data_IF_684161425778
#
_entry.id   IF_684161425778
#
_cell.length_a   1.000
_cell.length_b   1.000
_cell.length_c   1.000
_cell.angle_alpha   90.00
_cell.angle_beta   90.00
_cell.angle_gamma   90.00
#
_symmetry.space_group_name_H-M   'P 1'
#
loop_
_entity.id
_entity.type
_entity.pdbx_description
1 polymer ?
#
# COMPACT_ATOMS: atom_id res chain seq x y z
N UNK A 1 -8.36 -2.84 1.37
CA UNK A 1 -7.98 -3.39 0.65
C UNK A 1 -8.42 -4.02 -0.43
N UNK A 2 -9.52 -4.34 -0.95
CA UNK A 2 -10.15 -4.86 -2.02
C UNK A 2 -10.57 -3.87 -3.48
N UNK A 3 -10.77 -2.71 -2.51
CA UNK A 3 -11.04 -1.64 -3.34
C UNK A 3 -10.02 -0.83 -3.82
N UNK A 4 -9.55 -0.23 -3.25
CA UNK A 4 -8.37 0.48 -3.40
C UNK A 4 -7.64 0.39 -4.15
N UNK A 5 -6.89 -1.17 -4.86
CA UNK A 5 -6.44 -1.32 -6.34
C UNK A 5 -7.11 -0.63 -6.98
N UNK A 6 -9.11 -0.80 -7.40
CA UNK A 6 -9.65 -0.29 -8.36
C UNK A 6 -9.81 1.50 -8.63
N UNK A 7 -9.65 1.95 -7.21
CA UNK A 7 -9.45 3.29 -6.92
C UNK A 7 -8.12 3.95 -7.73
N UNK A 8 -7.04 2.90 -7.46
CA UNK A 8 -6.04 3.54 -8.08
C UNK A 8 -5.27 3.23 -9.75
N UNK A 9 -6.39 2.39 -10.33
CA UNK A 9 -6.54 1.68 -12.03
C UNK A 9 -6.93 3.83 -12.02
N UNK A 10 -7.93 3.77 -12.08
CA UNK A 10 -8.84 5.25 -12.69
C UNK A 10 -7.67 6.40 -12.73
N UNK A 11 -5.90 6.39 -11.81
CA UNK A 11 -5.61 7.45 -11.64
C UNK A 11 -4.45 7.11 -12.76
N UNK A 12 -4.47 5.64 -12.99
CA UNK A 12 -2.73 5.11 -13.52
C UNK A 12 -3.10 5.79 -15.24
N UNK A 13 -4.50 5.45 -15.43
CA UNK A 13 -5.13 5.48 -16.70
C UNK A 13 -4.84 7.05 -17.03
N UNK A 14 -4.89 7.69 -15.99
CA UNK A 14 -5.14 8.92 -16.53
C UNK A 14 -3.55 9.90 -16.33
N UNK A 15 -2.74 8.97 -15.94
CA UNK A 15 -0.95 9.21 -15.99
C UNK A 15 -0.93 8.90 -17.67
N UNK A 16 -1.58 7.43 -18.22
CA UNK A 16 -1.16 7.25 -19.53
C UNK A 16 -2.19 7.68 -20.51
N UNK A 17 -2.89 8.39 -20.09
CA UNK A 17 -3.53 9.17 -21.09
C UNK A 17 -3.10 10.74 -21.81
N UNK A 18 -2.42 11.00 -20.39
CA UNK A 18 -2.06 12.55 -21.02
C UNK A 18 -0.46 12.24 -21.09
N UNK A 19 0.04 10.99 -21.36
CA UNK A 19 1.27 10.63 -21.44
C UNK A 19 0.67 10.44 -23.06
N UNK A 20 -0.23 9.79 -23.69
CA UNK A 20 -0.55 9.68 -24.91
C UNK A 20 -1.31 10.74 -25.93
N UNK A 21 -1.18 11.90 -25.06
CA UNK A 21 -1.66 13.27 -26.10
C UNK A 21 -3.16 13.01 -26.12
N UNK A 22 -3.81 12.11 -25.08
CA UNK A 22 -5.47 12.38 -25.08
C UNK A 22 -6.15 12.73 -24.03
N UNK A 23 -7.27 13.18 -24.25
CA UNK A 23 -8.00 13.84 -22.57
C UNK A 23 -8.91 12.52 -22.07
N UNK A 24 -8.44 12.55 -20.96
CA UNK A 24 -9.09 11.96 -20.42
C UNK A 24 -10.04 12.38 -19.14
N UNK A 25 -11.52 12.47 -19.45
CA UNK A 25 -12.85 13.17 -18.54
C UNK A 25 -12.35 12.15 -17.53
N UNK A 26 -12.68 13.15 -15.76
CA UNK A 26 -12.75 12.63 -14.77
C UNK A 26 -14.12 10.96 -14.87
N UNK A 27 -15.23 11.51 -15.30
CA UNK A 27 -15.88 10.12 -15.67
C UNK A 27 -15.37 8.47 -16.19
N UNK A 28 -14.32 9.01 -17.15
CA UNK A 28 -13.82 8.00 -18.04
C UNK A 28 -12.54 7.29 -17.39
N UNK A 29 -12.05 7.83 -15.81
CA UNK A 29 -10.96 7.38 -14.79
C UNK A 29 -11.97 6.71 -13.91
N UNK A 30 -13.48 6.79 -13.80
CA UNK A 30 -13.87 6.10 -12.92
C UNK A 30 -14.84 4.75 -13.06
N UNK A 31 -14.90 4.69 -14.88
CA UNK A 31 -15.13 3.87 -15.71
C UNK A 31 -14.21 3.19 -16.31
N UNK A 32 -12.72 3.23 -15.74
CA UNK A 32 -11.78 2.27 -16.42
C UNK A 32 -12.64 0.41 -16.26
N UNK A 33 -12.10 -0.10 -17.23
CA UNK A 33 -12.35 -1.39 -17.19
C UNK A 33 -11.03 -1.97 -16.63
N UNK A 34 -10.61 -2.59 -15.79
CA UNK A 34 -9.10 -3.07 -15.69
C UNK A 34 -9.21 -4.49 -16.83
N UNK A 35 -7.83 -4.15 -17.21
CA UNK A 35 -7.65 -5.17 -18.58
C UNK A 35 -7.90 -6.97 -18.09
N UNK A 36 -7.48 -6.59 -17.09
CA UNK A 36 -8.01 -8.10 -15.92
C UNK A 36 -8.00 -8.43 -14.32
N UNK A 37 -9.46 -7.61 -14.01
CA UNK A 37 -10.08 -7.37 -13.05
C UNK A 37 -9.62 -8.56 -12.02
N UNK A 38 -9.88 -9.66 -12.37
CA UNK A 38 -9.50 -10.78 -11.91
C UNK A 38 -7.85 -10.57 -11.50
N UNK A 39 -7.38 -10.39 -11.90
CA UNK A 39 -5.58 -10.69 -11.65
C UNK A 39 -5.57 -9.66 -10.59
N UNK A 40 -6.41 -7.97 -10.53
CA UNK A 40 -6.71 -7.15 -9.57
C UNK A 40 -7.15 -7.80 -8.42
N UNK A 41 -8.29 -8.33 -8.52
CA UNK A 41 -9.20 -8.75 -6.94
C UNK A 41 -8.03 -10.23 -6.48
N UNK A 42 -6.80 -10.87 -7.16
CA UNK A 42 -6.23 -11.63 -7.05
C UNK A 42 -5.50 -11.18 -6.17
N UNK A 43 -4.81 -10.13 -6.16
CA UNK A 43 -3.32 -9.18 -6.08
C UNK A 43 -4.22 -8.66 -4.68
N UNK A 44 -5.27 -7.85 -4.39
CA UNK A 44 -6.57 -7.68 -3.50
C UNK A 44 -6.65 -8.48 -2.26
N UNK A 45 -6.97 -9.68 -2.96
CA UNK A 45 -7.05 -10.85 -1.96
C UNK A 45 -5.57 -11.33 -1.10
N UNK A 46 -4.14 -11.58 -1.81
CA UNK A 46 -3.45 -11.62 -1.20
C UNK A 46 -2.78 -10.52 -0.19
N UNK A 47 -2.81 -9.48 -0.64
CA UNK A 47 -2.76 -8.35 0.42
C UNK A 47 -3.70 -8.41 1.07
N UNK A 48 -5.08 -8.65 1.19
CA UNK A 48 -5.97 -9.23 2.35
C UNK A 48 -5.74 -10.60 3.42
N UNK A 49 -5.19 -11.16 2.43
CA UNK A 49 -4.66 -12.28 3.66
C UNK A 49 -3.66 -11.90 4.64
N UNK A 50 -2.41 -11.30 3.58
CA UNK A 50 -0.92 -11.18 4.43
C UNK A 50 -1.58 -9.65 6.24
N UNK A 51 -3.06 -8.99 5.25
CA UNK A 51 -3.38 -7.99 6.82
C UNK A 51 -4.31 -8.87 7.83
N UNK A 52 -5.09 -10.10 7.43
CA UNK A 52 -5.50 -11.17 8.49
C UNK A 52 -4.45 -11.51 9.12
N UNK A 53 -2.97 -12.13 8.42
CA UNK A 53 -1.99 -12.26 9.05
C UNK A 53 -1.52 -11.39 10.24
N UNK A 54 -1.29 -9.75 9.43
CA UNK A 54 -0.93 -9.17 10.63
C UNK A 54 -2.09 -8.65 11.42
N UNK A 55 -3.24 -8.71 11.65
CA UNK A 55 -4.43 -8.57 12.74
C UNK A 55 -3.70 -9.57 13.65
N UNK A 56 -3.71 -10.86 13.03
CA UNK A 56 -3.52 -11.89 13.96
C UNK A 56 -2.04 -11.67 14.86
N UNK A 57 -1.23 -11.05 14.24
CA UNK A 57 0.23 -10.96 14.99
C UNK A 57 -0.45 -9.71 15.91
N UNK A 58 -0.74 -8.69 15.54
CA UNK A 58 -1.69 -7.74 16.59
C UNK A 58 -2.00 -8.40 18.26
N UNK A 59 -3.07 -9.66 17.78
CA UNK A 59 -3.51 -10.13 18.88
C UNK A 59 -2.68 -10.78 19.67
N UNK A 60 -1.48 -11.85 18.93
CA UNK A 60 -0.51 -12.40 19.68
C UNK A 60 0.10 -10.90 20.49
N UNK A 61 0.80 -9.95 20.02
CA UNK A 61 1.65 -9.12 20.20
C UNK A 61 0.92 -8.56 21.96
N UNK A 62 -0.36 -8.81 21.80
CA UNK A 62 -1.47 -7.96 22.84
C UNK A 62 -1.70 -9.17 23.91
N UNK A 63 -1.81 -10.53 23.66
CA UNK A 63 -1.37 -11.41 24.63
C UNK A 63 -0.06 -11.70 25.02
N UNK A 64 0.68 -11.47 24.61
CA UNK A 64 2.28 -11.56 24.96
C UNK A 64 2.44 -10.38 26.05
N UNK A 65 2.17 -9.12 25.97
CA UNK A 65 1.85 -8.07 26.80
C UNK A 65 1.12 -8.10 28.27
N UNK A 66 0.11 -8.33 27.47
CA UNK A 66 -1.07 -7.72 28.56
C UNK A 66 -1.89 -9.51 29.21
N UNK A 67 -1.00 -10.64 28.61
CA UNK A 67 -1.82 -11.85 28.70
C UNK A 67 -3.34 -12.32 28.01
N UNK A 68 -3.85 -13.50 28.28
CA UNK A 68 -4.75 -13.76 27.79
C UNK A 68 -6.21 -13.30 28.59
N UNK A 69 -6.34 -11.91 28.88
CA UNK A 69 -7.45 -11.08 29.45
C UNK A 69 -8.46 -10.98 28.63
N UNK A 70 -9.91 -10.91 28.44
CA UNK A 70 -10.34 -10.27 27.97
C UNK A 70 -9.99 -9.08 27.06
N UNK A 71 -10.40 -8.64 26.22
CA UNK A 71 -10.13 -7.08 25.74
C UNK A 71 -10.58 -6.07 26.61
N UNK A 72 -10.31 -5.30 27.63
CA UNK A 72 -10.66 -4.03 27.76
C UNK A 72 -11.37 -3.77 26.92
N UNK A 73 -12.68 -2.54 27.83
CA UNK A 73 -13.08 -2.04 26.60
C UNK A 73 -11.97 -0.76 25.69
N UNK A 74 -12.57 -0.18 24.56
CA UNK A 74 -11.60 0.26 23.54
C UNK A 74 -10.87 1.67 24.59
N UNK A 75 -11.60 2.37 25.50
CA UNK A 75 -11.30 3.25 26.38
C UNK A 75 -10.16 2.78 27.27
N UNK A 76 -10.54 2.08 28.42
CA UNK A 76 -9.62 1.38 29.42
C UNK A 76 -8.08 0.79 28.54
N UNK A 77 -8.39 0.02 27.47
CA UNK A 77 -7.14 -0.30 26.82
C UNK A 77 -6.40 0.68 26.02
N UNK A 78 -7.11 2.34 25.19
CA UNK A 78 -6.29 2.90 25.67
C UNK A 78 -5.61 3.72 26.59
N UNK A 79 -6.21 3.89 27.40
CA UNK A 79 -5.72 4.75 28.56
C UNK A 79 -4.34 3.71 29.49
N UNK A 80 -4.70 2.23 29.46
CA UNK A 80 -3.42 1.04 29.43
C UNK A 80 -2.24 1.40 28.64
N UNK A 81 -2.58 1.42 27.03
CA UNK A 81 -1.96 1.24 26.52
C UNK A 81 -0.66 2.67 26.89
N UNK A 82 -1.32 4.02 27.02
CA UNK A 82 -0.96 5.00 26.36
C UNK A 82 -0.08 5.87 28.08
N UNK A 83 -0.70 4.80 29.40
CA UNK A 83 0.14 5.36 30.42
C UNK A 83 1.13 4.35 31.22
N UNK A 84 0.78 3.24 31.05
CA UNK A 84 1.80 1.70 31.35
C UNK A 84 3.07 1.88 30.92
N UNK A 85 3.99 1.89 31.41
CA UNK A 85 5.51 0.79 30.59
C UNK A 85 4.97 -0.33 29.94
N UNK A 86 4.17 -1.58 30.33
CA UNK A 86 3.61 -2.19 29.06
C UNK A 86 3.37 -1.88 28.22
N UNK A 87 2.47 -1.10 28.27
CA UNK A 87 2.08 -0.48 26.81
C UNK A 87 2.84 0.25 25.76
N UNK A 88 3.61 0.85 26.30
CA UNK A 88 4.83 1.78 25.37
C UNK A 88 5.90 0.56 24.82
N UNK A 89 5.72 -0.61 25.59
CA UNK A 89 7.00 -1.88 24.84
C UNK A 89 5.88 -2.44 24.09
N UNK A 90 4.44 -2.18 24.33
CA UNK A 90 3.62 -2.77 23.05
C UNK A 90 3.84 -1.86 22.11
N UNK A 91 3.46 -0.63 22.19
CA UNK A 91 3.95 0.56 21.76
C UNK A 91 4.75 0.61 20.07
N UNK A 92 6.24 0.16 20.89
CA UNK A 92 7.21 0.48 20.00
C UNK A 92 7.51 -1.04 19.78
N UNK A 93 7.34 -2.11 20.38
CA UNK A 93 7.64 -3.50 19.41
C UNK A 93 6.23 -3.79 18.31
N UNK A 94 5.13 -3.56 18.71
CA UNK A 94 3.98 -3.55 17.97
C UNK A 94 3.84 -2.46 16.79
N UNK A 95 5.05 -1.40 16.69
CA UNK A 95 5.74 -0.51 15.41
C UNK A 95 6.48 -0.94 14.49
N UNK A 96 7.68 -1.52 15.29
CA UNK A 96 8.16 -2.64 14.58
C UNK A 96 7.84 -3.57 13.88
N UNK A 97 7.04 -4.24 14.16
CA UNK A 97 6.01 -5.56 13.86
C UNK A 97 5.42 -5.09 12.38
N UNK A 98 4.66 -3.91 13.01
CA UNK A 98 3.31 -3.32 12.08
C UNK A 98 4.57 -3.16 10.75
N UNK A 99 5.71 -2.24 10.98
CA UNK A 99 6.68 -1.86 10.05
C UNK A 99 7.15 -2.64 8.94
N UNK A 100 7.37 -3.95 9.64
CA UNK A 100 7.81 -4.91 8.92
C UNK A 100 6.91 -5.26 8.13
N UNK A 101 5.55 -5.44 8.20
CA UNK A 101 4.53 -6.16 7.69
C UNK A 101 4.18 -5.25 6.80
N UNK A 102 4.18 -3.60 7.02
CA UNK A 102 4.11 -2.62 5.66
C UNK A 102 4.64 -2.55 4.60
N UNK A 103 6.33 -2.42 5.89
CA UNK A 103 7.59 -2.75 4.66
C UNK A 103 7.25 -3.80 3.65
N UNK A 104 6.92 -5.21 3.74
CA UNK A 104 6.39 -6.37 3.17
C UNK A 104 5.32 -5.75 2.51
N UNK A 105 4.22 -5.91 2.43
CA UNK A 105 2.90 -4.81 2.18
C UNK A 105 3.54 -3.72 1.07
N UNK A 106 3.67 -3.19 1.13
CA UNK A 106 4.70 -1.77 0.20
C UNK A 106 5.46 -2.58 -1.22
N UNK A 107 6.45 -3.64 -0.77
CA UNK A 107 7.62 -3.86 -1.83
C UNK A 107 6.28 -5.13 -2.57
N UNK A 108 6.13 -5.70 -2.01
CA UNK A 108 5.21 -6.55 -3.30
C UNK A 108 4.11 -5.97 -3.79
N UNK A 109 3.86 -4.68 -3.60
CA UNK A 109 2.46 -3.95 -4.22
C UNK A 109 2.86 -2.52 -4.69
N UNK A 110 4.25 -2.47 -4.42
CA UNK A 110 4.33 -0.92 -5.47
C UNK A 110 4.32 -0.58 -6.86
N UNK A 111 4.72 -1.99 -7.35
CA UNK A 111 5.21 -1.82 -9.09
C UNK A 111 4.20 -2.43 -9.55
N UNK A 112 3.54 -3.68 -8.73
CA UNK A 112 2.59 -4.58 -9.29
C UNK A 112 1.39 -4.16 -10.21
N UNK A 113 0.86 -2.69 -9.48
CA UNK A 113 -0.51 -2.02 -10.91
C UNK A 113 -0.20 -2.07 -11.45
N UNK A 114 1.36 -1.32 -11.79
CA UNK A 114 1.64 -0.74 -13.23
C UNK A 114 2.08 -1.93 -14.12
N UNK A 115 2.46 -2.87 -13.44
CA UNK A 115 3.16 -4.36 -14.41
C UNK A 115 1.90 -5.01 -14.99
N UNK A 116 0.66 -4.95 -13.77
CA UNK A 116 -0.76 -6.00 -14.27
C UNK A 116 -1.31 -5.09 -15.21
N UNK A 117 -1.23 -3.73 -15.06
CA UNK A 117 -2.31 -2.51 -15.94
C UNK A 117 -1.35 -2.51 -17.76
N UNK A 118 0.19 -2.69 -18.01
CA UNK A 118 0.68 -2.79 -18.88
C UNK A 118 0.16 -4.61 -19.43
N UNK A 119 -0.49 -5.23 -18.79
CA UNK A 119 -0.62 -6.73 -19.12
C UNK A 119 0.09 -7.65 -19.63
N UNK A 120 1.54 -7.92 -18.68
CA UNK A 120 2.53 -8.76 -19.07
C UNK A 120 2.42 -9.67 -18.37
N UNK A 121 2.09 -9.75 -17.23
CA UNK A 121 2.44 -10.84 -16.07
C UNK A 121 1.06 -10.84 -15.30
N UNK A 122 1.09 -12.26 -14.67
CA UNK A 122 0.46 -12.47 -13.05
C UNK A 122 0.68 -11.89 -12.38
N UNK A 123 -0.72 -11.77 -11.54
CA UNK A 123 -0.56 -10.96 -10.19
C UNK A 123 0.44 -11.82 -9.13
N UNK A 124 0.62 -12.85 -9.44
CA UNK A 124 2.05 -13.29 -8.36
C UNK A 124 3.38 -13.46 -8.70
N UNK A 125 3.16 -13.82 -9.81
CA UNK A 125 4.20 -12.91 -10.73
C UNK A 125 4.90 -11.55 -10.91
N UNK A 126 3.73 -10.51 -10.90
CA UNK A 126 3.65 -8.85 -10.68
C UNK A 126 3.90 -8.93 -9.11
N UNK A 127 3.83 -9.22 -8.23
CA UNK A 127 4.11 -9.66 -6.68
C UNK A 127 5.45 -9.47 -6.31
N UNK A 128 6.32 -10.48 -6.58
CA UNK A 128 7.46 -10.96 -6.66
C UNK A 128 8.46 -10.54 -7.47
N UNK A 129 7.98 -9.99 -8.64
CA UNK A 129 8.73 -8.90 -9.22
C UNK A 129 8.99 -7.96 -8.77
N UNK A 130 7.65 -6.95 -7.91
CA UNK A 130 7.78 -5.92 -7.08
C UNK A 130 8.93 -6.33 -6.23
N UNK A 131 8.57 -7.43 -5.50
CA UNK A 131 9.47 -7.63 -4.59
C UNK A 131 10.98 -7.28 -5.24
N UNK A 132 11.17 -8.15 -5.78
CA UNK A 132 12.87 -8.44 -6.52
C UNK A 132 13.14 -6.60 -6.65
N UNK A 133 12.25 -5.71 -7.64
CA UNK A 133 12.82 -4.55 -8.22
C UNK A 133 12.95 -3.91 -6.73
N UNK A 134 12.37 -3.60 -6.06
CA UNK A 134 12.11 -3.06 -4.27
C UNK A 134 13.64 -3.65 -3.43
N UNK A 135 14.20 -4.42 -3.43
CA UNK A 135 15.19 -5.13 -2.88
C UNK A 135 16.39 -5.05 -3.50
N UNK A 136 16.59 -4.59 -5.05
CA UNK A 136 17.68 -4.38 -5.84
C UNK A 136 17.94 -2.90 -5.58
N UNK A 137 16.90 -2.33 -5.44
CA UNK A 137 16.65 -0.28 -5.34
C UNK A 137 16.28 -0.03 -3.89
N UNK A 138 16.55 -0.78 -2.90
CA UNK A 138 16.13 -1.20 -1.38
C UNK A 138 16.07 0.63 -1.44
N UNK A 139 17.45 1.35 -1.29
CA UNK A 139 18.00 2.82 -1.02
C UNK A 139 16.55 3.91 -1.60
N UNK A 140 16.27 3.65 -3.30
CA UNK A 140 15.61 4.31 -3.40
C UNK A 140 14.34 4.43 -3.29
N UNK A 141 14.20 3.16 -3.27
CA UNK A 141 12.68 2.74 -2.83
C UNK A 141 12.22 2.94 -1.26
N UNK A 142 13.40 3.21 -0.30
CA UNK A 142 12.99 3.18 0.79
C UNK A 142 12.46 4.93 0.94
N UNK A 143 13.49 6.06 0.39
CA UNK A 143 13.10 6.91 -0.04
C UNK A 143 12.20 7.63 -0.10
N UNK A 144 11.47 6.38 -1.13
CA UNK A 144 9.61 6.64 -1.95
C UNK A 144 9.08 6.23 -0.90
N UNK A 145 9.03 5.24 -0.17
CA UNK A 145 8.74 4.56 1.08
C UNK A 145 8.61 5.65 2.21
N UNK A 146 9.21 6.87 2.35
CA UNK A 146 9.22 7.79 3.50
C UNK A 146 8.32 8.78 3.14
N UNK A 147 8.20 9.08 1.71
CA UNK A 147 7.36 10.05 1.60
C UNK A 147 6.19 9.51 1.51
N UNK A 148 5.84 8.27 1.13
CA UNK A 148 4.07 7.81 1.35
C UNK A 148 4.14 7.73 2.45
N UNK A 149 4.92 7.51 3.47
CA UNK A 149 4.62 7.32 5.17
C UNK A 149 4.35 8.73 5.59
N UNK A 150 4.83 9.52 5.09
CA UNK A 150 4.28 11.23 5.30
C UNK A 150 3.15 11.56 5.16
N UNK A 151 3.49 11.57 3.45
CA UNK A 151 1.76 12.31 3.33
C UNK A 151 0.71 11.37 3.50
N UNK A 152 0.36 10.22 3.98
CA UNK A 152 0.18 9.41 4.78
C UNK A 152 -0.27 9.58 5.94
N UNK A 153 0.83 10.37 7.17
CA UNK A 153 0.84 10.63 8.49
C UNK A 153 -0.02 12.06 8.44
N UNK A 154 0.49 13.04 6.94
CA UNK A 154 -0.61 14.34 6.87
C UNK A 154 -1.65 14.31 6.43
N UNK A 155 -2.65 13.41 5.45
CA UNK A 155 -3.65 12.96 5.54
C UNK A 155 -4.16 12.43 6.80
N UNK A 156 -3.90 11.70 7.47
CA UNK A 156 -4.19 11.32 9.14
C UNK A 156 -4.33 12.48 9.84
N UNK A 157 -4.01 13.10 10.23
CA UNK A 157 -4.02 14.75 10.43
C UNK A 157 -4.71 15.50 9.80
N UNK A 158 -4.82 15.67 8.64
CA UNK A 158 -6.04 16.29 8.22
C UNK A 158 -7.70 15.46 7.82
N UNK A 159 -7.46 14.72 8.93
CA UNK A 159 -9.00 13.75 8.79
C UNK A 159 -9.04 12.67 7.47
N UNK A 160 -8.05 12.09 6.66
CA UNK A 160 -8.11 12.07 5.71
C UNK A 160 -8.48 12.57 4.35
N UNK A 161 -8.54 14.06 4.76
CA UNK A 161 -8.69 15.51 3.20
C UNK A 161 -7.51 15.56 2.53
N UNK A 162 -6.56 15.26 3.08
CA UNK A 162 -5.19 15.35 2.76
C UNK A 162 -5.10 14.24 1.54
N UNK A 163 -5.68 12.89 1.37
CA UNK A 163 -5.87 12.40 0.65
C UNK A 163 -6.05 12.39 -0.90
N UNK A 164 -7.00 13.97 -0.88
CA UNK A 164 -7.26 14.22 -2.29
C UNK A 164 -6.29 14.78 -2.88
N UNK A 165 -5.27 15.41 -2.37
CA UNK A 165 -4.02 15.81 -3.36
C UNK A 165 -2.94 14.78 -3.04
N UNK A 166 -2.50 14.17 -2.06
CA UNK A 166 -1.66 12.80 -1.59
C UNK A 166 -1.83 12.15 -2.45
N UNK A 167 -3.28 11.73 -2.67
CA UNK A 167 -3.31 9.89 -3.73
C UNK A 167 -2.85 10.05 -5.24
N UNK A 168 -2.83 11.55 -5.84
CA UNK A 168 -2.95 11.61 -7.33
C UNK A 168 -1.40 11.74 -7.10
N UNK A 169 -0.59 12.62 -6.38
CA UNK A 169 0.63 12.88 -6.63
C UNK A 169 1.34 11.51 -6.03
N UNK A 170 1.17 10.68 -5.37
CA UNK A 170 2.08 9.34 -5.06
C UNK A 170 1.49 8.65 -5.98
N UNK A 171 0.50 8.38 -6.66
CA UNK A 171 0.14 7.57 -7.98
C UNK A 171 1.06 8.23 -9.56
N UNK A 172 1.28 9.29 -9.63
CA UNK A 172 1.91 9.86 -10.67
C UNK A 172 3.73 9.66 -10.14
N UNK A 173 3.64 9.94 -8.83
CA UNK A 173 5.46 9.16 -8.65
C UNK A 173 5.74 8.17 -8.66
N UNK A 174 4.91 6.66 -8.26
CA UNK A 174 5.09 5.70 -8.16
C UNK A 174 5.13 5.09 -9.95
N UNK A 175 4.64 5.73 -10.48
CA UNK A 175 4.81 5.37 -12.23
C UNK A 175 5.83 5.98 -12.38
N UNK A 176 6.47 6.74 -11.93
CA UNK A 176 7.68 7.30 -12.79
C UNK A 176 8.44 6.58 -11.96
N UNK A 177 8.68 6.05 -10.25
CA UNK A 177 10.13 5.38 -10.13
C UNK A 177 9.85 4.28 -10.69
N UNK A 178 8.76 3.35 -11.30
CA UNK A 178 8.66 2.05 -11.84
C UNK A 178 9.30 2.31 -13.08
N UNK A 179 9.16 3.58 -14.20
CA UNK A 179 9.63 3.34 -15.30
C UNK A 179 11.35 4.38 -15.04
N UNK A 180 11.78 4.80 -14.15
CA UNK A 180 12.70 5.02 -14.15
C UNK A 180 14.09 3.75 -13.87
N UNK A 181 13.29 2.76 -12.66
CA UNK A 181 13.78 1.18 -12.07
C UNK A 181 14.37 0.38 -13.19
N UNK A 182 13.02 0.59 -14.59
CA UNK A 182 13.69 -0.64 -15.69
C UNK A 182 12.51 -1.08 -16.36
N UNK A 183 11.05 0.05 -15.84
CA UNK A 183 9.67 -0.39 -16.62
C UNK A 183 9.95 -0.37 -17.41
N UNK A 184 10.50 -0.89 -18.21
CA UNK A 184 10.31 -0.66 -20.39
C UNK A 184 8.76 -0.68 -20.75
N UNK A 185 8.68 0.24 -21.26
CA UNK A 185 7.78 0.28 -22.22
C UNK A 185 8.03 0.06 -23.35
N UNK A 186 8.68 -0.89 -23.63
CA UNK A 186 8.77 -1.31 -25.39
C UNK A 186 7.29 -1.37 -26.24
N UNK A 187 6.78 -0.19 -26.58
CA UNK A 187 6.46 -0.18 -27.84
C UNK A 187 7.14 0.72 -29.13
N UNK A 188 6.80 0.36 -30.16
CA UNK A 188 7.04 -0.78 -30.67
C UNK A 188 8.33 -1.56 -31.33
#
# INVERSE_FOLDING_TARGET
LIVGPFLAVGLYEKSRAREAGRPLGLAQMILVRPVSGAQLAYAGLFLGLLVLFWIRAADLLYALFFGLNPFPGADEAMVNVLTTPRGWALILVGSAVGAIFAAFAFAISLFSIPMLMAGQRDALTAMGTSFAMTAHNLKVVLAWGVIVAIGLAFSVATFLLGLIVVFPVLGYGTWHAWRAIGGTTDQP
#
